data_IF_335009267832
#
_entry.id   IF_335009267832
#
_cell.length_a   1.000
_cell.length_b   1.000
_cell.length_c   1.000
_cell.angle_alpha   90.00
_cell.angle_beta   90.00
_cell.angle_gamma   90.00
#
_symmetry.space_group_name_H-M   'P 1'
#
loop_
_entity.id
_entity.type
_entity.pdbx_description
1 polymer ?
#
# COMPACT_ATOMS: atom_id res chain seq x y z
N UNK A 1 6.09 9.53 -7.52
CA UNK A 1 6.21 9.51 -5.70
C UNK A 1 6.40 8.64 -4.87
N UNK A 2 6.38 7.55 -4.63
CA UNK A 2 7.30 6.62 -3.47
C UNK A 2 8.47 6.76 -4.08
N UNK A 3 9.21 6.39 -4.94
CA UNK A 3 10.07 6.03 -5.25
C UNK A 3 11.02 7.31 -6.24
N UNK A 4 10.10 7.91 -6.79
CA UNK A 4 10.61 8.94 -7.52
C UNK A 4 11.32 8.65 -9.03
N UNK A 5 11.02 7.10 -9.95
CA UNK A 5 11.77 7.07 -10.85
C UNK A 5 11.09 7.47 -11.96
N UNK A 6 10.31 8.42 -12.21
CA UNK A 6 9.74 8.82 -13.24
C UNK A 6 8.78 10.17 -13.14
N UNK A 7 9.21 10.94 -13.46
CA UNK A 7 8.09 12.04 -13.24
C UNK A 7 6.57 11.85 -14.79
N UNK A 8 5.41 12.79 -14.35
CA UNK A 8 4.22 12.67 -14.96
C UNK A 8 3.68 14.13 -14.72
N UNK A 9 2.63 14.81 -16.04
CA UNK A 9 2.01 15.98 -15.41
C UNK A 9 1.28 15.37 -14.56
N UNK A 10 0.91 16.47 -13.33
CA UNK A 10 0.45 16.75 -12.14
C UNK A 10 -0.76 15.70 -12.42
N UNK A 11 -2.37 16.09 -13.32
CA UNK A 11 -3.27 15.24 -13.48
C UNK A 11 -2.74 13.71 -13.43
N UNK A 12 -2.11 13.26 -14.30
CA UNK A 12 -1.90 12.08 -14.19
C UNK A 12 -1.77 11.52 -13.42
N UNK A 13 -0.50 12.71 -12.42
CA UNK A 13 -0.20 11.94 -11.07
C UNK A 13 -1.60 11.68 -9.80
N UNK A 14 -2.58 12.75 -10.24
CA UNK A 14 -3.71 12.67 -9.32
C UNK A 14 -4.51 11.53 -9.62
N UNK A 15 -4.60 10.85 -10.92
CA UNK A 15 -5.39 9.84 -11.07
C UNK A 15 -5.11 8.77 -10.69
N UNK A 16 -3.58 8.51 -11.20
CA UNK A 16 -3.10 7.29 -10.16
C UNK A 16 -2.99 7.08 -8.71
N UNK A 17 -3.08 8.52 -8.23
CA UNK A 17 -2.91 8.48 -6.67
C UNK A 17 -4.76 8.37 -5.92
N UNK A 18 -5.25 8.93 -6.83
CA UNK A 18 -7.03 8.38 -6.54
C UNK A 18 -7.30 6.41 -7.08
N UNK A 19 -6.68 6.51 -8.05
CA UNK A 19 -6.42 4.95 -8.21
C UNK A 19 -5.56 4.06 -6.94
N UNK A 20 -4.83 4.39 -6.25
CA UNK A 20 -4.17 3.88 -5.39
C UNK A 20 -4.89 4.40 -3.91
N UNK A 21 -5.79 4.98 -3.72
CA UNK A 21 -6.99 5.35 -2.73
C UNK A 21 -7.83 4.32 -3.00
N UNK A 22 -8.59 3.94 -4.19
CA UNK A 22 -9.53 3.35 -4.04
C UNK A 22 -8.90 1.30 -4.07
N UNK A 23 -7.83 1.51 -3.68
CA UNK A 23 -6.83 -0.03 -3.95
C UNK A 23 -7.20 -0.20 -1.94
N UNK A 24 -7.70 1.04 -1.09
CA UNK A 24 -8.38 0.79 -0.23
C UNK A 24 -6.85 0.34 1.38
N UNK A 25 -5.60 0.59 0.50
CA UNK A 25 -4.16 -0.05 1.46
C UNK A 25 -3.73 1.10 2.46
N UNK A 26 -4.61 2.08 2.93
CA UNK A 26 -4.51 3.02 3.62
C UNK A 26 -4.76 4.52 2.74
N UNK A 27 -4.40 5.34 3.42
CA UNK A 27 -4.01 7.22 2.95
C UNK A 27 -2.52 7.11 1.99
N UNK A 28 -2.76 7.94 1.31
CA UNK A 28 -1.55 8.12 0.12
C UNK A 28 -0.39 8.44 0.72
N UNK A 29 -0.62 9.27 1.77
CA UNK A 29 0.33 9.74 2.71
C UNK A 29 1.05 8.93 3.25
N UNK A 30 0.20 8.09 4.34
CA UNK A 30 0.96 6.90 5.03
C UNK A 30 1.46 6.04 4.31
N UNK A 31 0.60 5.29 3.26
CA UNK A 31 1.32 4.60 2.62
C UNK A 31 2.57 4.81 2.11
N UNK A 32 2.93 6.03 1.31
CA UNK A 32 4.50 6.78 0.61
C UNK A 32 5.29 6.51 1.49
N UNK A 33 4.63 6.89 3.11
CA UNK A 33 5.68 7.18 4.43
C UNK A 33 5.88 5.83 4.35
N UNK A 34 5.22 5.03 4.80
CA UNK A 34 5.75 3.65 5.59
C UNK A 34 6.98 2.87 4.20
N UNK A 35 6.04 2.56 3.45
CA UNK A 35 7.08 2.20 1.86
C UNK A 35 7.81 2.75 2.25
N UNK A 36 8.64 3.85 2.09
CA UNK A 36 9.46 4.36 1.92
C UNK A 36 10.71 4.13 3.43
N UNK A 37 10.14 3.96 4.09
CA UNK A 37 10.72 3.52 5.72
C UNK A 37 10.96 1.98 5.21
N UNK A 38 10.20 1.53 4.78
CA UNK A 38 10.31 0.13 4.64
C UNK A 38 11.51 -0.16 3.96
N UNK A 39 12.04 0.32 2.52
CA UNK A 39 12.85 0.68 2.13
C UNK A 39 14.29 0.80 2.42
N UNK A 40 14.79 1.87 3.63
CA UNK A 40 15.10 2.46 4.01
C UNK A 40 15.89 1.65 5.22
N UNK A 41 14.69 0.60 5.59
CA UNK A 41 15.04 -0.13 7.09
C UNK A 41 15.09 -1.59 6.68
N UNK A 42 14.62 -2.05 5.26
CA UNK A 42 14.29 -3.15 4.57
C UNK A 42 14.93 -4.67 5.26
N UNK A 43 14.26 -5.42 6.19
CA UNK A 43 14.83 -6.56 6.77
C UNK A 43 15.75 -6.40 8.67
N UNK A 44 15.15 -4.93 8.88
CA UNK A 44 15.34 -4.24 10.10
C UNK A 44 14.46 -4.58 11.28
N UNK A 45 14.48 -3.74 12.20
CA UNK A 45 13.30 -3.81 13.25
C UNK A 45 12.68 -2.57 13.06
N UNK A 46 13.25 -1.73 12.04
CA UNK A 46 12.61 -0.42 12.20
C UNK A 46 11.67 -0.80 11.08
N UNK A 47 11.80 -1.83 9.95
CA UNK A 47 11.30 -1.87 8.64
C UNK A 47 9.59 -2.46 9.51
N UNK A 48 8.24 -1.66 9.00
CA UNK A 48 7.15 -2.70 9.85
C UNK A 48 6.74 -3.80 9.50
N UNK A 49 6.82 -4.23 7.85
CA UNK A 49 6.78 -5.62 7.69
C UNK A 49 7.78 -7.06 7.50
N UNK A 50 9.13 -6.71 8.14
CA UNK A 50 10.16 -7.53 8.52
C UNK A 50 9.62 -8.76 8.28
N UNK A 51 10.28 -9.15 7.28
CA UNK A 51 10.36 -11.00 6.77
C UNK A 51 10.89 -11.60 7.52
N UNK A 52 11.81 -11.22 8.15
CA UNK A 52 12.47 -11.82 8.93
C UNK A 52 12.16 -12.48 10.62
N UNK A 53 10.52 -11.70 10.75
CA UNK A 53 9.72 -11.99 11.90
C UNK A 53 9.08 -13.17 11.80
N UNK A 54 9.33 -13.61 10.39
CA UNK A 54 8.32 -14.97 9.57
C UNK A 54 7.23 -14.48 8.60
N UNK A 55 6.82 -15.30 8.30
CA UNK A 55 5.88 -15.35 6.69
C UNK A 55 4.18 -14.61 7.29
N UNK A 56 3.81 -14.80 8.36
CA UNK A 56 2.57 -14.47 8.51
C UNK A 56 2.61 -13.03 9.14
N UNK A 57 3.93 -12.92 9.94
CA UNK A 57 3.76 -10.96 10.36
C UNK A 57 3.85 -10.61 9.16
N UNK A 58 4.95 -10.67 8.48
CA UNK A 58 4.95 -9.86 6.55
C UNK A 58 3.49 -9.69 6.02
N UNK A 59 3.24 -10.82 5.94
CA UNK A 59 1.93 -11.02 5.19
C UNK A 59 0.95 -10.27 5.94
N UNK A 60 0.59 -10.40 7.17
CA UNK A 60 -0.45 -9.44 7.50
C UNK A 60 -0.59 -9.01 9.43
N UNK A 61 0.26 -9.96 9.72
CA UNK A 61 0.71 -9.74 10.89
C UNK A 61 0.41 -8.38 11.71
N UNK A 62 1.66 -7.99 11.06
CA UNK A 62 2.62 -6.19 11.22
C UNK A 62 0.64 -4.97 10.83
N UNK A 63 0.29 -5.38 10.78
CA UNK A 63 -1.24 -4.85 10.54
C UNK A 63 -1.93 -4.78 11.80
N UNK A 64 -1.63 -5.76 12.58
CA UNK A 64 -2.73 -6.05 13.40
C UNK A 64 -1.86 -5.36 15.10
N UNK A 65 -1.17 -4.72 14.84
CA UNK A 65 -0.12 -4.28 15.59
C UNK A 65 -0.12 -2.42 15.53
N UNK A 66 0.22 -1.87 16.63
CA UNK A 66 0.61 -0.62 16.25
C UNK A 66 1.87 -0.90 16.18
N UNK A 67 2.38 0.65 14.71
CA UNK A 67 3.63 0.42 14.07
C UNK A 67 4.28 1.32 14.47
N UNK A 68 5.59 1.02 14.79
CA UNK A 68 6.33 2.23 15.29
C UNK A 68 6.87 3.24 14.15
N UNK A 69 7.04 2.60 13.00
CA UNK A 69 6.89 3.42 11.62
C UNK A 69 6.58 4.66 11.24
N UNK A 70 4.88 4.32 12.04
CA UNK A 70 3.85 5.74 11.48
C UNK A 70 4.96 7.22 12.01
N UNK A 71 5.55 6.59 13.51
CA UNK A 71 5.96 8.14 13.90
C UNK A 71 6.90 8.81 12.70
N UNK A 72 7.46 8.34 12.01
CA UNK A 72 8.62 8.55 10.75
C UNK A 72 8.03 9.15 9.61
N UNK A 73 6.48 8.86 9.43
CA UNK A 73 5.70 9.17 8.34
C UNK A 73 6.07 10.90 7.80
N UNK A 74 5.92 11.46 8.75
CA UNK A 74 5.90 12.69 8.59
C UNK A 74 7.17 13.45 8.35
N UNK A 75 7.82 12.57 8.46
CA UNK A 75 9.64 12.74 7.99
C UNK A 75 9.92 12.39 6.58
N UNK A 76 9.28 11.46 6.62
CA UNK A 76 9.99 10.60 4.86
C UNK A 76 8.39 11.35 4.33
N UNK A 77 7.54 12.24 4.42
CA UNK A 77 6.71 12.84 3.33
C UNK A 77 6.24 14.27 3.20
N UNK A 78 7.17 14.95 3.36
CA UNK A 78 7.31 16.39 3.90
C UNK A 78 7.30 17.06 1.99
N UNK A 79 7.64 16.22 0.88
CA UNK A 79 7.23 16.15 -0.39
C UNK A 79 5.53 16.49 -1.09
N UNK A 80 4.87 15.81 -0.17
CA UNK A 80 3.85 15.54 -0.70
C UNK A 80 2.88 15.83 0.35
N UNK A 81 2.83 15.93 1.88
CA UNK A 81 2.55 16.46 2.86
C UNK A 81 1.26 17.98 2.65
N UNK A 82 2.24 18.48 2.04
CA UNK A 82 1.97 19.98 1.88
C UNK A 82 0.52 19.64 0.36
N UNK A 83 0.39 18.99 -0.24
CA UNK A 83 -0.55 19.28 -1.16
C UNK A 83 -1.59 18.62 -1.02
N UNK A 84 -3.08 19.38 -1.40
CA UNK A 84 -4.18 19.45 -0.85
C UNK A 84 -5.20 18.30 -1.24
N UNK A 85 -4.67 18.00 -2.70
CA UNK A 85 -5.14 16.63 -3.40
C UNK A 85 -4.73 15.33 -2.63
N UNK A 86 -3.64 15.11 -2.42
CA UNK A 86 -2.96 14.56 -1.33
C UNK A 86 -3.49 14.30 0.17
N UNK A 87 -3.82 15.22 0.71
CA UNK A 87 -4.22 15.40 2.04
C UNK A 87 -6.39 15.09 1.70
N UNK A 88 -6.58 15.28 0.37
CA UNK A 88 -8.07 14.77 0.49
C UNK A 88 -7.99 13.55 -0.07
N UNK A 89 -6.76 12.36 -0.37
CA UNK A 89 -7.11 11.30 -0.75
C UNK A 89 -6.89 10.67 0.28
N UNK A 90 -5.84 11.53 1.05
CA UNK A 90 -5.48 11.10 3.16
C UNK A 90 -6.51 10.12 3.60
N UNK A 91 -7.54 11.48 3.69
CA UNK A 91 -8.61 11.83 4.86
C UNK A 91 -9.55 10.94 4.42
N UNK A 92 -9.73 11.21 2.93
CA UNK A 92 -11.26 10.90 2.49
C UNK A 92 -11.03 9.40 1.83
N UNK A 93 -10.20 8.01 2.33
CA UNK A 93 -9.90 7.09 1.67
C UNK A 93 -11.48 6.18 2.03
N UNK A 94 -12.00 6.17 3.18
CA UNK A 94 -13.12 5.73 3.49
C UNK A 94 -14.37 6.63 2.75
N UNK A 95 -14.72 7.66 2.95
CA UNK A 95 -16.07 8.48 2.37
C UNK A 95 -16.10 8.11 0.94
N UNK A 96 -14.77 7.76 -0.28
CA UNK A 96 -14.29 7.81 -1.84
C UNK A 96 -15.12 6.29 -1.67
N UNK A 97 -15.18 5.27 -0.40
CA UNK A 97 -15.09 3.94 -0.91
C UNK A 97 -16.53 3.78 -0.39
N UNK A 98 -17.40 4.55 0.31
CA UNK A 98 -19.01 5.04 0.45
C UNK A 98 -19.18 5.33 -0.86
N UNK A 99 -19.03 6.71 -1.40
CA UNK A 99 -19.62 7.11 -2.38
C UNK A 99 -19.16 6.05 -3.51
N UNK A 100 -18.17 5.30 -4.01
CA UNK A 100 -18.04 4.36 -4.72
C UNK A 100 -19.12 3.18 -4.71
N UNK A 101 -19.27 3.01 -3.19
CA UNK A 101 -20.22 1.63 -2.46
C UNK A 101 -21.56 1.98 -3.06
N UNK A 102 -22.41 3.17 -3.35
CA UNK A 102 -23.74 3.61 -2.91
C UNK A 102 -23.83 3.79 -5.03
N UNK A 103 -22.51 3.74 -5.32
CA UNK A 103 -22.99 3.97 -7.13
C UNK A 103 -23.55 2.45 -7.09
N UNK A 104 -22.18 1.67 -7.03
CA UNK A 104 -22.15 0.33 -7.32
C UNK A 104 -23.48 -0.69 -7.14
N UNK A 105 -23.96 -0.12 -5.85
CA UNK A 105 -25.66 -0.51 -5.16
C UNK A 105 -26.86 0.42 -5.67
N UNK A 106 -26.59 1.41 -6.59
CA UNK A 106 -27.29 1.95 -7.63
C UNK A 106 -27.58 1.27 -9.02
N UNK A 107 -26.27 0.70 -9.50
CA UNK A 107 -26.09 -0.37 -10.69
C UNK A 107 -26.68 -1.50 -10.69
N UNK A 108 -26.35 -2.20 -9.48
CA UNK A 108 -26.77 -3.71 -9.45
C UNK A 108 -26.91 -4.19 -8.61
N UNK A 109 -27.35 -3.45 -7.29
CA UNK A 109 -27.93 -3.73 -5.83
C UNK A 109 -26.72 -4.54 -5.13
N UNK A 110 -26.84 -5.04 -3.66
CA UNK A 110 -25.89 -6.12 -3.12
C UNK A 110 -24.95 -6.33 -3.84
N UNK A 111 -24.94 -7.50 -4.92
CA UNK A 111 -24.03 -7.99 -5.34
C UNK A 111 -22.60 -7.47 -5.97
N UNK A 112 -22.95 -6.33 -6.66
CA UNK A 112 -22.15 -4.80 -6.77
C UNK A 112 -21.42 -4.86 -5.72
N UNK A 113 -21.85 -4.70 -4.81
CA UNK A 113 -21.38 -3.85 -3.62
C UNK A 113 -20.47 -5.20 -2.52
N UNK A 114 -20.97 -5.77 -2.69
CA UNK A 114 -20.22 -7.21 -2.45
C UNK A 114 -18.92 -7.70 -3.05
N UNK A 115 -19.15 -7.67 -4.48
CA UNK A 115 -18.02 -7.94 -5.64
C UNK A 115 -16.81 -6.77 -5.17
N UNK A 116 -18.00 -5.47 -6.02
CA UNK A 116 -16.98 -4.19 -6.12
C UNK A 116 -15.87 -3.67 -5.08
N UNK A 117 -16.62 -3.93 -3.66
CA UNK A 117 -15.93 -3.13 -2.57
C UNK A 117 -15.29 -4.38 -1.77
N UNK A 118 -16.11 -5.25 -0.93
CA UNK A 118 -15.58 -6.39 -0.05
C UNK A 118 -14.84 -7.13 -0.58
N UNK A 119 -15.20 -8.29 -1.64
CA UNK A 119 -14.20 -9.58 -2.32
C UNK A 119 -13.13 -8.73 -3.46
N UNK A 120 -12.88 -7.64 -3.92
CA UNK A 120 -11.95 -6.69 -4.61
C UNK A 120 -10.94 -6.26 -3.18
N UNK A 121 -11.54 -5.61 -2.32
CA UNK A 121 -10.56 -4.80 -1.19
C UNK A 121 -10.06 -6.21 -0.77
N UNK A 122 -10.08 -7.48 -0.49
CA UNK A 122 -9.50 -8.80 0.10
C UNK A 122 -8.69 -9.48 -0.79
N UNK A 123 -9.15 -9.40 -2.31
CA UNK A 123 -8.11 -9.95 -2.82
C UNK A 123 -6.98 -8.72 -3.15
N UNK A 124 -7.41 -7.39 -3.43
CA UNK A 124 -6.28 -6.37 -3.43
C UNK A 124 -5.34 -6.70 -2.36
N UNK A 125 -5.86 -6.75 -1.25
CA UNK A 125 -4.94 -6.99 -0.05
C UNK A 125 -3.67 -8.01 -0.06
N UNK A 126 -4.41 -9.43 0.01
CA UNK A 126 -3.55 -10.59 -0.70
C UNK A 126 -2.71 -10.51 -1.56
N UNK A 127 -3.24 -9.76 -2.47
CA UNK A 127 -2.22 -9.64 -3.91
C UNK A 127 -0.98 -8.84 -3.26
N UNK A 128 -1.13 -7.76 -2.39
CA UNK A 128 -0.09 -6.68 -2.28
C UNK A 128 0.65 -7.19 -0.88
N UNK A 129 -0.02 -7.97 -0.30
CA UNK A 129 1.11 -8.81 1.14
C UNK A 129 1.75 -9.72 0.66
N UNK A 130 1.37 -10.67 -0.89
CA UNK A 130 2.23 -11.60 -0.92
C UNK A 130 3.48 -10.72 -1.54
N UNK A 131 3.89 -9.26 -2.25
CA UNK A 131 4.66 -8.65 -2.30
C UNK A 131 6.33 -8.08 -0.87
N UNK A 132 5.06 -8.52 0.13
CA UNK A 132 5.83 -8.25 1.48
C UNK A 132 6.28 -9.51 1.79
N UNK A 133 5.39 -11.09 1.67
CA UNK A 133 5.72 -12.59 2.64
C UNK A 133 6.01 -13.09 1.36
N UNK A 134 5.97 -13.75 0.20
CA UNK A 134 6.00 -14.49 -0.82
C UNK A 134 7.16 -14.39 -1.47
N UNK A 135 8.07 -13.07 -1.70
CA UNK A 135 9.04 -12.29 -2.62
C UNK A 135 10.00 -11.98 -1.16
N UNK A 136 9.74 -12.16 -0.26
CA UNK A 136 10.86 -12.65 0.61
C UNK A 136 11.07 -13.67 1.14
N UNK A 137 10.50 -15.21 0.37
CA UNK A 137 10.46 -16.67 0.85
C UNK A 137 10.54 -17.15 -0.25
N UNK A 138 10.20 -16.88 -0.87
CA UNK A 138 9.98 -18.32 -2.44
C UNK A 138 10.41 -17.47 -3.59
N UNK A 139 11.61 -18.22 -4.34
CA UNK A 139 11.91 -17.34 -5.61
C UNK A 139 13.69 -17.51 -5.63
N UNK A 140 13.81 -16.70 -6.59
CA UNK A 140 15.41 -16.60 -7.09
C UNK A 140 15.71 -15.08 -6.75
N UNK A 141 17.35 -15.16 -6.94
CA UNK A 141 17.70 -13.63 -6.91
C UNK A 141 18.70 -13.63 -8.32
N UNK A 142 18.10 -12.81 -8.71
CA UNK A 142 19.15 -12.21 -10.27
C UNK A 142 19.87 -11.12 -9.87
N UNK A 143 19.81 -10.28 -8.81
CA UNK A 143 20.91 -9.24 -8.81
C UNK A 143 21.01 -9.12 -7.18
N UNK A 144 22.58 -8.37 -7.18
CA UNK A 144 22.82 -8.49 -5.67
C UNK A 144 21.79 -7.36 -5.34
N UNK A 145 21.52 -7.79 -3.76
CA UNK A 145 20.90 -6.80 -3.32
C UNK A 145 21.06 -6.89 -1.66
N UNK A 146 20.49 -5.80 -1.03
CA UNK A 146 21.21 -5.81 0.35
C UNK A 146 20.29 -6.49 2.02
N UNK A 147 18.93 -6.79 0.87
CA UNK A 147 17.40 -7.77 1.68
C UNK A 147 17.40 -9.21 0.89
N UNK A 148 16.14 -9.94 2.01
CA UNK A 148 16.14 -10.84 1.73
C UNK A 148 14.68 -10.79 0.40
N UNK A 149 15.13 -9.61 -0.48
CA UNK A 149 13.84 -9.98 -1.37
C UNK A 149 14.49 -10.99 -2.53
N UNK A 150 13.38 -11.49 -2.95
CA UNK A 150 13.45 -12.50 -4.33
C UNK A 150 12.72 -12.35 -5.49
N UNK A 151 12.80 -12.49 -6.67
CA UNK A 151 11.97 -12.70 -7.65
C UNK A 151 10.89 -13.91 -7.42
N UNK A 152 9.76 -13.81 -7.32
CA UNK A 152 8.51 -14.46 -7.43
C UNK A 152 7.88 -14.74 -8.66
N UNK A 153 7.99 -15.31 -9.33
CA UNK A 153 6.74 -15.28 -11.27
C UNK A 153 5.52 -14.84 -10.69
N UNK A 154 5.00 -15.63 -9.77
CA UNK A 154 3.43 -15.65 -9.76
C UNK A 154 2.65 -14.43 -8.45
N UNK A 155 4.00 -13.82 -8.24
CA UNK A 155 3.75 -12.10 -7.28
C UNK A 155 3.83 -11.14 -8.57
#
# INVERSE_FOLDING_TARGET
VSHRSFEVPKLVEYILIFCGTLAGQGGPIDWIGLHRVHHQYSDLDSDPHNSLKGFYWSHLGWMLCQNPANEKIARYTKDISGDRFYQFCQYGMIPIQLVLALFLYYLGGLPFVVWGIFVRLVVVFHCTWFVNSATHKFGYKSYESHDTSLNCWWV
#
